data_IF_741288889847
#
_entry.id   IF_741288889847
#
_cell.length_a   1.000
_cell.length_b   1.000
_cell.length_c   1.000
_cell.angle_alpha   90.00
_cell.angle_beta   90.00
_cell.angle_gamma   90.00
#
_symmetry.space_group_name_H-M   'P 1'
#
loop_
_entity.id
_entity.type
_entity.pdbx_description
1 polymer ?
#
# COMPACT_ATOMS: atom_id res chain seq x y z
N UNK A 1 -34.99 -1.24 21.21
CA UNK A 1 -34.17 -1.93 20.96
C UNK A 1 -32.55 -1.37 21.79
N UNK A 2 -32.02 -2.02 22.21
CA UNK A 2 -31.17 -1.51 23.43
C UNK A 2 -29.97 -1.38 22.08
N UNK A 3 -29.73 0.12 22.19
CA UNK A 3 -28.69 0.59 21.27
C UNK A 3 -26.99 0.71 22.37
N UNK A 4 -26.67 -0.83 22.19
CA UNK A 4 -25.38 -0.72 22.70
C UNK A 4 -24.37 -0.42 21.56
N UNK A 5 -23.32 0.89 21.64
CA UNK A 5 -22.41 1.43 21.13
C UNK A 5 -21.65 0.99 20.96
N UNK A 6 -21.21 0.01 19.91
CA UNK A 6 -19.86 -0.20 19.30
C UNK A 6 -18.92 -0.20 19.38
N UNK A 7 -17.64 -0.85 20.21
CA UNK A 7 -16.49 -0.34 20.41
C UNK A 7 -15.80 -0.62 19.38
N UNK A 8 -14.98 0.32 19.08
CA UNK A 8 -14.38 0.42 18.01
C UNK A 8 -12.68 0.05 17.78
N UNK A 9 -11.79 -0.30 17.19
CA UNK A 9 -10.59 -1.87 17.43
C UNK A 9 -9.28 -0.98 17.68
N UNK A 10 -9.04 -1.03 18.56
CA UNK A 10 -8.10 -0.67 19.50
C UNK A 10 -6.53 -1.14 18.60
N UNK A 11 -5.28 -0.32 18.84
CA UNK A 11 -4.58 -0.61 17.75
C UNK A 11 -3.15 -1.75 18.54
N UNK A 12 -3.00 -3.15 18.17
CA UNK A 12 -2.53 -4.02 18.81
C UNK A 12 -0.87 -3.18 19.35
N UNK A 13 -0.46 -2.13 18.59
CA UNK A 13 0.72 -1.45 19.08
C UNK A 13 0.26 -0.41 20.21
N UNK A 14 -0.48 -0.48 20.43
CA UNK A 14 -1.47 1.04 21.00
C UNK A 14 -2.83 0.72 21.70
N UNK A 15 -3.25 0.31 23.44
CA UNK A 15 -4.68 0.64 23.20
C UNK A 15 -4.95 1.78 23.14
N UNK A 16 -4.46 2.69 23.42
CA UNK A 16 -5.10 3.93 23.62
C UNK A 16 -5.44 5.16 22.59
N UNK A 17 -5.01 4.04 21.07
CA UNK A 17 -5.45 4.39 19.29
C UNK A 17 -6.18 3.76 18.79
N UNK A 18 -7.68 4.30 19.06
CA UNK A 18 -8.12 3.76 17.78
C UNK A 18 -8.36 3.43 16.31
N UNK A 19 -8.28 2.39 16.00
CA UNK A 19 -8.41 2.04 14.09
C UNK A 19 -9.78 1.89 13.42
N UNK A 20 -10.33 2.50 12.55
CA UNK A 20 -11.09 2.71 11.47
C UNK A 20 -10.72 1.38 10.43
N UNK A 21 -11.38 0.47 10.14
CA UNK A 21 -11.29 -0.19 8.67
C UNK A 21 -11.44 0.49 7.55
N UNK A 22 -10.55 0.30 6.34
CA UNK A 22 -10.46 1.25 5.88
C UNK A 22 -11.74 0.20 4.36
N UNK A 23 -12.06 -0.16 4.90
CA UNK A 23 -12.84 -1.55 3.76
C UNK A 23 -12.45 -2.38 2.89
N UNK A 24 -10.94 -2.38 2.94
CA UNK A 24 -10.30 -3.03 2.34
C UNK A 24 -9.15 -3.79 3.21
N UNK A 25 -9.54 -5.49 3.44
CA UNK A 25 -9.12 -6.07 4.57
C UNK A 25 -7.12 -5.81 4.49
N UNK A 26 -6.99 -5.97 3.36
CA UNK A 26 -5.06 -6.05 2.74
C UNK A 26 -4.52 -4.76 3.23
N UNK A 27 -5.25 -3.67 2.66
CA UNK A 27 -4.76 -1.99 2.91
C UNK A 27 -5.02 -2.12 4.32
N UNK A 28 -5.87 -2.68 5.10
CA UNK A 28 -5.57 -2.54 6.94
C UNK A 28 -4.30 -3.60 7.66
N UNK A 29 -4.33 -4.41 6.66
CA UNK A 29 -2.61 -5.26 6.97
C UNK A 29 -1.76 -3.98 7.01
N UNK A 30 -1.94 -3.67 5.75
CA UNK A 30 -0.58 -2.86 5.53
C UNK A 30 -0.10 -1.57 6.29
N UNK A 31 -1.64 -0.55 6.34
CA UNK A 31 -1.57 0.18 7.80
C UNK A 31 -1.21 -0.43 9.29
N UNK A 32 -1.46 -2.08 9.33
CA UNK A 32 -0.82 -2.27 10.89
C UNK A 32 -2.44 -2.17 11.13
N UNK A 33 -3.49 -2.49 10.89
CA UNK A 33 -4.58 -2.69 11.56
C UNK A 33 -6.09 -1.58 10.62
N UNK A 34 -5.48 -1.02 10.09
CA UNK A 34 -6.86 0.05 9.13
C UNK A 34 -6.12 1.54 9.73
N UNK A 35 -6.65 2.30 9.30
CA UNK A 35 -6.33 4.13 9.63
C UNK A 35 -7.05 4.29 11.24
N UNK A 36 -5.96 5.15 11.54
CA UNK A 36 -5.78 5.54 12.89
C UNK A 36 -6.87 6.89 12.96
N UNK A 37 -7.44 7.30 14.35
CA UNK A 37 -8.28 8.33 14.56
C UNK A 37 -6.93 9.17 14.21
N UNK A 38 -7.37 10.72 14.31
CA UNK A 38 -6.74 11.67 14.61
C UNK A 38 -5.52 11.64 13.16
N UNK A 39 -5.73 10.85 11.76
CA UNK A 39 -4.81 10.50 10.98
C UNK A 39 -5.61 10.95 9.92
N UNK A 40 -4.77 11.23 8.76
CA UNK A 40 -4.68 11.43 7.12
C UNK A 40 -3.92 10.54 6.51
N UNK A 41 -5.11 9.91 5.82
CA UNK A 41 -4.23 8.99 5.23
C UNK A 41 -4.85 9.46 3.12
N UNK A 42 -3.50 9.63 2.28
CA UNK A 42 -3.38 10.41 1.06
C UNK A 42 -3.06 8.88 0.06
N UNK A 43 -3.52 9.05 -1.14
CA UNK A 43 -3.54 8.06 -2.51
C UNK A 43 -3.22 8.99 -3.44
N UNK A 44 -2.61 8.41 -4.00
CA UNK A 44 -2.23 8.91 -5.04
C UNK A 44 -2.58 7.64 -6.28
N UNK A 45 -2.88 7.83 -8.01
CA UNK A 45 -3.54 7.08 -8.37
C UNK A 45 -2.72 7.56 -10.36
N UNK A 46 -1.44 7.76 -10.36
CA UNK A 46 -1.59 8.76 -11.41
C UNK A 46 -1.63 7.99 -12.96
N UNK A 47 -2.27 7.25 -13.07
CA UNK A 47 -3.12 6.51 -14.61
C UNK A 47 -4.22 7.19 -14.46
N UNK A 48 -4.56 7.83 -15.56
CA UNK A 48 -5.50 8.42 -16.23
C UNK A 48 -6.75 7.93 -15.93
N UNK A 49 -6.76 6.61 -16.70
CA UNK A 49 -8.12 6.12 -16.91
C UNK A 49 -8.17 4.93 -16.29
N UNK A 50 -7.24 4.81 -15.01
CA UNK A 50 -7.98 3.68 -13.62
C UNK A 50 -8.27 5.02 -12.89
N UNK A 51 -9.76 4.70 -12.14
CA UNK A 51 -10.27 5.22 -11.11
C UNK A 51 -9.62 4.85 -9.85
N UNK A 52 -8.81 3.67 -9.71
CA UNK A 52 -8.38 3.29 -7.89
C UNK A 52 -8.12 3.96 -7.10
N UNK A 53 -8.15 5.05 -7.16
CA UNK A 53 -7.80 6.24 -5.88
C UNK A 53 -9.31 6.57 -5.76
N UNK A 54 -10.36 6.82 -6.60
CA UNK A 54 -11.49 6.47 -6.12
C UNK A 54 -12.47 5.74 -5.68
N UNK A 55 -12.00 4.42 -5.90
CA UNK A 55 -11.88 3.17 -5.38
C UNK A 55 -11.80 2.44 -4.63
N UNK A 56 -11.09 2.90 -3.52
CA UNK A 56 -10.69 2.76 -2.36
C UNK A 56 -11.30 3.98 -1.58
N UNK A 57 -11.59 5.54 -2.28
CA UNK A 57 -12.59 5.75 -1.92
C UNK A 57 -13.93 5.42 -1.12
N UNK A 58 -14.62 4.82 -2.14
CA UNK A 58 -15.90 3.87 -2.12
C UNK A 58 -15.82 3.24 -1.47
N UNK A 59 -14.79 2.59 -1.04
CA UNK A 59 -14.63 1.47 0.01
C UNK A 59 -14.94 1.86 1.70
N UNK A 60 -13.70 3.40 1.80
CA UNK A 60 -13.85 3.74 2.83
C UNK A 60 -15.14 4.43 3.35
N UNK A 61 -16.24 4.69 2.86
CA UNK A 61 -17.32 5.48 2.48
C UNK A 61 -18.45 3.93 3.20
N UNK A 62 -18.53 2.93 1.88
CA UNK A 62 -19.16 1.82 2.39
C UNK A 62 -19.00 1.17 3.69
N UNK A 63 -17.39 0.97 4.01
CA UNK A 63 -17.13 0.54 5.74
C UNK A 63 -18.24 2.02 6.27
N UNK A 64 -17.96 3.06 6.81
CA UNK A 64 -18.35 4.07 7.23
C UNK A 64 -19.91 3.69 7.81
N UNK A 65 -20.37 3.51 6.49
CA UNK A 65 -21.96 3.32 6.51
C UNK A 65 -22.40 1.88 7.28
N UNK A 66 -21.66 0.81 6.62
CA UNK A 66 -21.93 -0.84 6.90
C UNK A 66 -21.55 -0.42 8.73
N UNK A 67 -20.63 0.43 9.25
CA UNK A 67 -20.39 0.42 10.59
C UNK A 67 -21.09 1.35 11.15
N UNK A 68 -22.03 1.81 11.02
CA UNK A 68 -22.90 3.21 11.45
C UNK A 68 -22.14 4.43 12.27
N UNK A 69 -20.97 4.59 11.80
CA UNK A 69 -19.97 6.11 11.62
C UNK A 69 -20.57 6.73 10.31
N UNK A 70 -19.90 8.20 11.39
CA UNK A 70 -20.46 9.46 10.96
C UNK A 70 -19.66 9.36 9.11
N UNK A 71 -19.61 9.60 8.26
CA UNK A 71 -19.37 10.08 7.29
C UNK A 71 -19.07 11.41 6.40
N UNK A 72 -18.61 11.99 6.16
CA UNK A 72 -18.58 13.29 5.72
C UNK A 72 -17.60 13.24 4.16
N UNK A 73 -18.25 13.68 3.28
CA UNK A 73 -17.87 13.36 1.87
C UNK A 73 -17.98 14.53 1.10
N UNK A 74 -16.59 14.79 0.40
CA UNK A 74 -16.23 16.46 -0.20
C UNK A 74 -16.39 16.01 -1.61
N UNK A 75 -17.80 16.45 -2.12
CA UNK A 75 -17.89 16.31 -3.65
C UNK A 75 -18.64 17.01 -4.31
N UNK A 76 -18.38 17.52 -5.45
CA UNK A 76 -19.47 18.63 -6.20
C UNK A 76 -20.51 18.14 -6.18
N UNK A 77 -21.39 18.75 -6.14
CA UNK A 77 -22.93 18.54 -6.87
C UNK A 77 -24.03 17.25 -6.34
N UNK A 78 -24.29 16.21 -6.92
CA UNK A 78 -25.46 15.68 -6.00
C UNK A 78 -24.42 14.53 -5.14
N UNK A 79 -23.81 14.85 -4.40
CA UNK A 79 -23.19 13.89 -3.41
C UNK A 79 -24.18 12.60 -2.57
N UNK A 80 -25.11 12.93 -3.10
CA UNK A 80 -26.00 11.62 -2.24
C UNK A 80 -26.23 10.52 -3.31
N UNK A 81 -26.21 10.75 -4.89
CA UNK A 81 -25.80 10.04 -5.99
C UNK A 81 -24.58 9.31 -6.08
N UNK A 82 -23.43 9.84 -5.70
CA UNK A 82 -22.23 9.36 -5.34
C UNK A 82 -21.77 8.09 -4.17
N UNK A 83 -22.92 8.73 -3.30
CA UNK A 83 -22.54 7.82 -1.86
C UNK A 83 -23.38 6.80 -2.66
N UNK A 84 -24.65 6.73 -3.38
CA UNK A 84 -24.88 5.31 -3.76
C UNK A 84 -24.29 4.50 -4.62
N UNK A 85 -23.07 4.99 -5.19
CA UNK A 85 -22.45 4.89 -6.24
C UNK A 85 -21.26 3.67 -5.66
N UNK A 86 -21.30 3.92 -4.45
CA UNK A 86 -20.49 2.55 -3.41
C UNK A 86 -20.67 1.64 -3.52
N UNK A 87 -20.04 0.66 -3.10
CA UNK A 87 -19.65 -1.20 -3.06
C UNK A 87 -20.82 -1.40 -1.87
N UNK A 88 -21.30 -2.45 -1.75
CA UNK A 88 -22.12 -3.17 -0.72
C UNK A 88 -22.04 -4.35 -0.23
N UNK A 89 -22.58 -4.72 0.30
CA UNK A 89 -23.37 -5.92 1.23
C UNK A 89 -23.68 -7.05 0.13
N UNK A 90 -22.71 -8.15 -0.21
CA UNK A 90 -23.74 -9.22 -0.65
C UNK A 90 -24.90 -9.36 -0.42
N UNK A 91 -26.08 -9.84 -1.19
CA UNK A 91 -27.37 -9.63 -0.94
C UNK A 91 -27.61 -11.10 0.23
N UNK A 92 -26.58 -12.20 0.12
CA UNK A 92 -26.98 -13.65 0.42
C UNK A 92 -25.44 -13.82 1.44
N UNK A 93 -25.16 -12.48 2.67
CA UNK A 93 -24.28 -12.45 3.41
C UNK A 93 -24.17 -13.77 4.28
N UNK A 94 -25.80 -14.41 4.20
CA UNK A 94 -26.04 -15.88 5.27
C UNK A 94 -25.78 -17.41 3.98
N UNK A 95 -25.67 -17.09 2.59
CA UNK A 95 -25.65 -18.47 2.17
C UNK A 95 -24.45 -18.41 1.14
N UNK A 96 -22.73 -18.04 1.74
CA UNK A 96 -21.70 -19.07 0.84
C UNK A 96 -20.88 -19.43 1.15
N UNK A 97 -21.28 -21.07 1.60
CA UNK A 97 -20.16 -21.96 1.22
C UNK A 97 -19.58 -21.23 0.51
N UNK A 98 -18.41 -22.17 0.52
CA UNK A 98 -17.00 -22.01 -0.86
C UNK A 98 -17.40 -21.85 -2.18
N UNK A 99 -17.36 -20.62 -3.23
CA UNK A 99 -16.65 -21.08 -4.19
C UNK A 99 -15.51 -20.12 -4.38
N UNK A 100 -14.30 -20.79 -3.99
CA UNK A 100 -12.90 -20.05 -4.53
C UNK A 100 -13.18 -19.70 -5.98
N UNK A 101 -13.01 -18.61 -6.19
CA UNK A 101 -12.86 -17.43 -7.79
C UNK A 101 -11.35 -18.21 -8.12
N UNK A 102 -10.87 -19.77 -8.37
CA UNK A 102 -9.55 -20.22 -9.15
C UNK A 102 -9.79 -19.64 -10.03
N UNK A 103 -9.80 -18.53 -10.70
CA UNK A 103 -8.97 -18.13 -11.84
C UNK A 103 -7.70 -18.47 -12.51
N UNK A 104 -7.20 -19.20 -12.09
CA UNK A 104 -5.80 -19.53 -12.32
C UNK A 104 -5.65 -21.73 -13.23
N UNK A 105 -6.63 -21.74 -13.96
CA UNK A 105 -6.52 -22.87 -14.66
C UNK A 105 -6.50 -22.75 -16.20
N UNK A 106 -5.38 -21.93 -17.03
CA UNK A 106 -4.86 -22.53 -18.27
C UNK A 106 -4.66 -23.76 -18.87
N UNK A 107 -5.51 -24.48 -19.57
CA UNK A 107 -5.00 -25.93 -19.89
C UNK A 107 -3.74 -26.55 -20.02
N UNK A 108 -3.91 -27.57 -19.36
CA UNK A 108 -2.99 -29.13 -19.15
C UNK A 108 -3.62 -29.81 -18.57
N UNK A 109 -4.26 -30.95 -19.62
CA UNK A 109 -4.84 -32.26 -19.11
C UNK A 109 -3.15 -33.09 -19.70
N UNK A 110 -2.12 -32.69 -18.83
CA UNK A 110 -0.99 -33.85 -18.85
C UNK A 110 -0.44 -34.33 -17.34
N UNK A 111 -0.29 -35.57 -17.52
CA UNK A 111 -0.36 -36.26 -16.52
C UNK A 111 0.53 -35.94 -15.26
N UNK A 112 -0.04 -36.01 -14.10
CA UNK A 112 0.58 -35.26 -12.94
C UNK A 112 1.38 -36.46 -12.68
N UNK A 113 3.11 -36.07 -13.02
CA UNK A 113 3.79 -36.78 -12.49
C UNK A 113 4.11 -36.29 -10.99
N UNK A 114 4.16 -36.91 -10.56
CA UNK A 114 4.32 -37.72 -8.72
C UNK A 114 5.75 -37.43 -8.40
N UNK A 115 6.51 -36.33 -8.39
CA UNK A 115 8.07 -36.32 -8.50
C UNK A 115 7.65 -36.11 -6.82
N UNK A 116 7.11 -35.37 -6.17
CA UNK A 116 7.44 -35.13 -5.17
C UNK A 116 5.98 -34.61 -3.55
N UNK A 117 5.66 -35.54 -3.35
CA UNK A 117 4.94 -35.92 -2.39
C UNK A 117 5.17 -35.16 -1.32
N UNK A 118 6.01 -34.69 -0.76
CA UNK A 118 6.95 -33.60 0.23
C UNK A 118 6.04 -32.31 -0.06
N UNK A 119 5.48 -31.63 -1.67
CA UNK A 119 4.78 -30.33 -1.63
C UNK A 119 3.38 -30.49 -1.16
N UNK A 120 2.72 -31.47 -1.43
CA UNK A 120 1.76 -32.36 -1.37
C UNK A 120 0.99 -31.57 0.16
N UNK A 121 2.00 -31.60 1.31
CA UNK A 121 1.48 -30.95 2.69
C UNK A 121 2.03 -29.97 2.94
N UNK A 122 2.90 -29.08 2.15
CA UNK A 122 3.17 -27.88 2.36
C UNK A 122 1.55 -26.97 2.34
N UNK A 123 1.50 -25.79 3.31
CA UNK A 123 0.38 -25.00 3.45
C UNK A 123 0.98 -23.82 1.96
N UNK A 124 -0.24 -23.58 1.15
CA UNK A 124 0.06 -22.81 0.30
C UNK A 124 0.95 -21.29 0.54
N UNK A 125 1.63 -20.80 -0.23
CA UNK A 125 2.70 -19.53 0.13
C UNK A 125 1.38 -18.66 0.60
N UNK A 126 0.75 -17.92 1.85
CA UNK A 126 -0.11 -16.75 1.59
C UNK A 126 0.11 -15.54 1.43
N UNK A 127 0.02 -15.32 -0.03
CA UNK A 127 0.27 -13.83 -0.43
C UNK A 127 -0.82 -12.66 -0.36
N UNK A 128 -1.56 -12.86 0.47
CA UNK A 128 -2.46 -12.11 0.83
C UNK A 128 -3.21 -12.20 2.64
N UNK A 129 -3.56 -11.54 3.30
CA UNK A 129 -4.23 -11.80 4.60
C UNK A 129 -5.47 -12.41 4.17
N UNK A 130 -6.10 -13.07 5.27
CA UNK A 130 -7.27 -14.05 5.43
C UNK A 130 -8.23 -13.21 5.59
N UNK A 131 -9.17 -13.73 4.60
CA UNK A 131 -10.72 -12.83 4.30
C UNK A 131 -11.31 -12.86 6.00
N UNK A 132 -12.10 -11.98 6.64
CA UNK A 132 -12.40 -11.85 7.97
C UNK A 132 -13.82 -12.67 7.63
N UNK A 133 -14.47 -13.05 6.80
CA UNK A 133 -15.34 -13.61 6.65
C UNK A 133 -14.63 -15.65 7.00
N UNK A 134 -13.77 -16.03 6.90
CA UNK A 134 -13.08 -17.24 7.68
C UNK A 134 -12.78 -17.67 8.93
N UNK A 135 -12.52 -16.86 9.67
CA UNK A 135 -12.16 -16.58 11.20
C UNK A 135 -13.30 -16.74 11.92
N UNK A 136 -13.70 -17.58 12.34
CA UNK A 136 -14.45 -18.13 13.31
C UNK A 136 -14.49 -17.47 14.55
N UNK A 137 -13.66 -16.80 15.13
CA UNK A 137 -13.55 -15.90 16.71
C UNK A 137 -14.48 -14.69 16.13
N UNK A 138 -15.39 -14.83 17.24
CA UNK A 138 -16.25 -13.79 17.88
C UNK A 138 -16.34 -12.23 16.64
N UNK A 139 -17.27 -12.41 15.74
CA UNK A 139 -17.31 -10.94 15.36
C UNK A 139 -17.46 -9.94 16.47
N UNK A 140 -16.51 -8.97 16.07
CA UNK A 140 -15.65 -7.84 16.77
C UNK A 140 -16.69 -6.93 15.45
N UNK A 141 -18.16 -6.10 16.07
CA UNK A 141 -18.62 -5.03 15.51
C UNK A 141 -18.19 -4.03 14.66
N UNK A 142 -16.73 -3.83 14.44
CA UNK A 142 -16.01 -2.96 13.52
C UNK A 142 -14.90 -3.37 12.93
N UNK A 143 -15.24 -4.72 12.69
CA UNK A 143 -14.39 -5.50 11.45
C UNK A 143 -14.44 -5.57 10.24
N UNK A 144 -13.07 -5.26 9.10
CA UNK A 144 -13.84 -4.66 7.67
C UNK A 144 -14.36 -5.91 7.25
N UNK A 145 -15.82 -5.15 6.53
CA UNK A 145 -17.02 -5.71 6.14
C UNK A 145 -16.37 -6.41 4.39
N UNK A 146 -17.19 -7.67 4.41
CA UNK A 146 -16.32 -8.33 2.85
C UNK A 146 -17.78 -7.15 1.78
N UNK A 147 -17.40 -6.53 1.10
CA UNK A 147 -18.14 -5.92 0.12
C UNK A 147 -17.98 -6.19 -0.93
N UNK A 148 -18.90 -6.50 -2.09
CA UNK A 148 -18.96 -6.80 -3.26
C UNK A 148 -19.10 -5.81 -4.45
N UNK A 149 -18.01 -5.22 -5.08
CA UNK A 149 -17.55 -4.36 -6.24
C UNK A 149 -18.91 -4.41 -7.13
N UNK A 150 -19.80 -5.48 -7.07
CA UNK A 150 -20.85 -6.00 -8.57
C UNK A 150 -22.34 -5.24 -7.29
N UNK A 151 -22.32 -5.04 -6.32
CA UNK A 151 -23.56 -4.34 -5.54
C UNK A 151 -23.17 -2.75 -5.25
N UNK A 152 -24.16 -2.72 -5.20
CA UNK A 152 -24.09 -0.51 -4.56
C UNK A 152 -25.40 -0.89 -3.52
N UNK A 153 -24.74 0.28 -2.91
CA UNK A 153 -25.55 0.68 -1.70
C UNK A 153 -27.00 0.96 -1.91
N UNK A 154 -27.93 0.67 -1.07
CA UNK A 154 -29.13 0.42 -1.48
C UNK A 154 -29.87 2.34 -1.37
N UNK A 155 -30.53 2.35 -2.10
CA UNK A 155 -31.03 3.53 -2.10
C UNK A 155 -31.69 4.43 -0.05
N UNK A 156 -32.28 3.30 -0.17
CA UNK A 156 -33.20 3.56 1.32
C UNK A 156 -32.16 3.52 2.64
N UNK A 157 -30.99 2.96 2.32
CA UNK A 157 -29.72 2.67 3.16
C UNK A 157 -29.03 4.44 3.23
N UNK A 158 -29.04 4.93 2.07
CA UNK A 158 -28.83 6.38 1.97
C UNK A 158 -29.43 7.25 2.06
N UNK A 159 -30.81 7.57 1.68
CA UNK A 159 -31.88 8.01 2.30
C UNK A 159 -31.93 7.76 4.03
N UNK A 160 -32.07 6.88 4.11
CA UNK A 160 -31.50 7.26 5.72
C UNK A 160 -30.71 7.40 6.65
N UNK A 161 -29.51 7.44 5.99
CA UNK A 161 -28.36 8.08 6.74
C UNK A 161 -28.17 9.24 6.36
N UNK A 162 -28.66 10.03 5.16
CA UNK A 162 -28.72 11.69 5.16
C UNK A 162 -29.98 11.95 6.22
N UNK A 163 -31.20 11.44 6.58
CA UNK A 163 -32.16 11.72 7.12
C UNK A 163 -31.51 11.67 8.44
N UNK A 164 -30.64 10.88 9.11
CA UNK A 164 -30.52 10.95 10.48
C UNK A 164 -28.69 11.52 10.55
N UNK A 165 -28.68 12.39 9.40
CA UNK A 165 -27.78 13.02 9.15
C UNK A 165 -25.88 12.51 9.60
N UNK A 166 -25.99 10.68 9.46
CA UNK A 166 -24.68 10.15 9.50
C UNK A 166 -24.04 10.50 8.52
N UNK A 167 -24.53 11.11 7.01
CA UNK A 167 -24.04 11.27 6.17
C UNK A 167 -24.00 12.75 5.62
N UNK A 168 -22.82 13.48 5.96
CA UNK A 168 -22.83 14.65 5.59
C UNK A 168 -22.14 15.29 4.12
N UNK A 169 -22.58 15.97 3.51
CA UNK A 169 -22.20 16.49 2.06
C UNK A 169 -21.36 17.39 2.08
N UNK A 170 -20.16 17.94 1.65
CA UNK A 170 -19.78 19.39 2.03
C UNK A 170 -19.51 19.57 0.04
N UNK A 171 -19.92 20.00 -0.32
CA UNK A 171 -19.72 20.41 -1.34
C UNK A 171 -18.56 21.03 -2.14
N UNK A 172 -18.24 21.20 -3.08
CA UNK A 172 -16.53 21.70 -3.27
C UNK A 172 -17.11 22.95 -4.12
N UNK A 173 -18.32 23.31 -5.16
CA UNK A 173 -19.16 23.80 -5.83
C UNK A 173 -19.52 25.09 -4.91
N UNK A 174 -19.08 26.23 -5.26
CA UNK A 174 -19.26 26.95 -4.19
C UNK A 174 -18.39 28.92 -4.86
N UNK A 175 -19.38 29.77 -4.90
CA UNK A 175 -18.47 31.27 -5.25
C UNK A 175 -18.27 31.68 -4.31
N UNK A 176 -17.16 31.98 -4.75
CA UNK A 176 -16.29 33.08 -3.55
C UNK A 176 -15.04 33.50 -3.68
N UNK A 177 -13.82 33.99 -2.71
CA UNK A 177 -12.89 34.80 -3.23
C UNK A 177 -11.56 33.61 -2.56
N UNK A 178 -10.64 33.29 -3.55
CA UNK A 178 -9.80 32.14 -2.90
C UNK A 178 -9.98 30.84 -3.40
N UNK A 179 -9.27 30.20 -3.19
CA UNK A 179 -9.49 28.67 -3.72
C UNK A 179 -10.61 27.45 -2.88
N UNK A 180 -11.00 26.84 -3.28
CA UNK A 180 -12.18 25.82 -3.12
C UNK A 180 -11.45 25.01 -1.84
N UNK A 181 -10.08 24.61 -1.78
CA UNK A 181 -9.39 24.03 -0.47
C UNK A 181 -9.64 25.07 1.02
N UNK A 182 -9.78 26.27 0.73
CA UNK A 182 -10.11 26.76 1.98
C UNK A 182 -11.84 26.94 2.44
N UNK A 183 -12.53 27.03 1.77
CA UNK A 183 -13.61 27.06 1.71
C UNK A 183 -14.31 25.39 2.62
N UNK A 184 -13.51 24.65 1.27
CA UNK A 184 -14.06 22.95 2.11
C UNK A 184 -13.22 22.74 3.57
N UNK A 185 -12.09 23.22 4.10
CA UNK A 185 -11.29 23.08 4.85
C UNK A 185 -12.05 23.62 6.40
N UNK A 186 -12.46 25.07 6.12
CA UNK A 186 -13.80 25.74 6.71
C UNK A 186 -15.37 24.86 7.42
N UNK A 187 -15.42 24.08 5.98
CA UNK A 187 -16.84 23.53 6.43
C UNK A 187 -16.56 22.36 6.99
N UNK A 188 -15.54 21.73 6.68
CA UNK A 188 -15.10 20.61 7.43
C UNK A 188 -15.22 20.90 9.01
N UNK A 189 -14.32 22.05 9.37
CA UNK A 189 -14.03 22.66 10.68
C UNK A 189 -15.40 22.86 11.24
N UNK A 190 -16.49 23.14 10.88
CA UNK A 190 -17.78 23.11 11.00
C UNK A 190 -18.65 21.78 11.49
N UNK A 191 -18.39 20.71 10.45
CA UNK A 191 -19.17 19.72 10.82
C UNK A 191 -18.64 18.74 11.41
N UNK A 192 -16.78 19.00 11.63
CA UNK A 192 -16.38 18.10 12.62
C UNK A 192 -16.67 18.60 14.75
N UNK A 193 -16.71 20.16 14.45
CA UNK A 193 -17.20 20.59 15.80
C UNK A 193 -18.36 20.01 16.13
N UNK A 194 -19.64 19.60 15.70
CA UNK A 194 -20.89 19.36 15.98
C UNK A 194 -21.24 18.15 15.97
N UNK A 195 -19.96 17.16 15.80
CA UNK A 195 -20.29 15.41 15.78
C UNK A 195 -19.53 14.87 16.54
N UNK A 196 -18.97 15.56 17.76
CA UNK A 196 -17.92 15.02 18.95
C UNK A 196 -17.89 13.62 19.48
N UNK A 197 -19.44 13.27 19.97
CA UNK A 197 -20.01 12.04 20.12
C UNK A 197 -19.62 10.84 19.29
N UNK A 198 -19.29 10.64 18.12
CA UNK A 198 -19.35 9.99 17.20
C UNK A 198 -18.32 10.01 16.29
N UNK A 199 -17.71 8.71 15.95
CA UNK A 199 -16.87 8.57 14.80
C UNK A 199 -16.97 9.15 13.64
N UNK A 200 -16.02 9.58 12.86
CA UNK A 200 -16.25 10.47 11.95
C UNK A 200 -15.29 10.01 10.76
N UNK A 201 -15.91 9.91 9.81
CA UNK A 201 -14.70 9.90 8.44
C UNK A 201 -14.60 10.90 7.75
N UNK A 202 -13.87 11.00 7.45
CA UNK A 202 -13.80 12.38 6.12
C UNK A 202 -13.14 11.71 4.61
N UNK A 203 -13.97 11.81 4.02
CA UNK A 203 -13.35 11.20 2.13
C UNK A 203 -13.25 12.47 1.58
N UNK A 204 -12.00 12.33 0.99
CA UNK A 204 -12.31 13.85 -0.04
C UNK A 204 -11.32 13.19 -1.25
N UNK A 205 -12.80 12.13 -2.15
CA UNK A 205 -12.18 11.75 -3.92
C UNK A 205 -11.52 13.20 -4.17
N UNK A 206 -10.59 12.53 -5.33
CA UNK A 206 -10.10 13.31 -6.55
C UNK A 206 -9.52 14.95 -5.96
N UNK A 207 -9.11 15.00 -4.69
CA UNK A 207 -8.32 16.33 -4.61
C UNK A 207 -7.46 16.99 -5.79
N UNK A 208 -7.99 18.36 -6.48
CA UNK A 208 -7.48 18.57 -7.34
C UNK A 208 -7.95 18.21 -9.26
N UNK A 209 -8.77 17.62 -8.94
CA UNK A 209 -9.52 17.46 -10.16
C UNK A 209 -10.31 18.67 -10.72
N UNK A 210 -10.20 18.86 -12.10
CA UNK A 210 -11.08 20.22 -12.63
C UNK A 210 -11.95 21.25 -11.90
N UNK A 211 -12.74 20.18 -11.19
CA UNK A 211 -13.86 20.64 -10.42
C UNK A 211 -13.15 21.65 -9.14
N UNK A 212 -12.61 21.25 -8.30
CA UNK A 212 -11.91 22.23 -7.46
C UNK A 212 -11.53 23.43 -8.03
N UNK A 213 -10.79 23.89 -9.63
CA UNK A 213 -10.81 24.76 -10.35
C UNK A 213 -9.08 24.75 -10.19
N UNK A 214 -8.68 25.85 -10.71
CA UNK A 214 -7.40 26.02 -10.86
C UNK A 214 -6.54 26.21 -9.72
N UNK A 215 -6.06 25.01 -8.65
CA UNK A 215 -5.07 24.75 -8.05
C UNK A 215 -3.11 24.72 -8.47
N UNK A 216 -2.87 25.35 -7.29
CA UNK A 216 -1.65 25.50 -7.07
C UNK A 216 -0.89 23.87 -6.01
N UNK A 217 0.34 23.40 -6.79
CA UNK A 217 0.58 22.42 -5.81
C UNK A 217 0.84 22.76 -4.28
N UNK A 218 1.20 24.49 -4.07
CA UNK A 218 1.01 25.28 -2.53
C UNK A 218 -0.26 24.43 -2.05
N UNK A 219 -1.34 24.77 -2.89
CA UNK A 219 -2.78 24.46 -2.37
C UNK A 219 -3.14 23.60 -1.60
N UNK A 220 -3.23 22.48 -2.60
CA UNK A 220 -3.18 20.76 -2.00
C UNK A 220 -2.37 20.20 -0.95
N UNK A 221 -0.80 21.22 -1.06
CA UNK A 221 0.09 20.39 0.38
C UNK A 221 -0.71 21.53 1.54
N UNK A 222 -1.04 22.60 0.91
CA UNK A 222 -1.61 23.56 2.79
C UNK A 222 -3.10 22.69 2.57
N UNK A 223 -3.80 22.80 1.78
CA UNK A 223 -5.51 21.93 2.10
C UNK A 223 -4.76 20.63 2.96
N UNK A 224 -4.05 19.68 2.69
CA UNK A 224 -3.47 18.54 3.48
C UNK A 224 -2.72 18.82 4.99
N UNK A 225 -1.83 19.76 4.48
CA UNK A 225 -1.55 20.34 6.10
C UNK A 225 -2.73 20.39 7.07
N UNK A 226 -3.17 21.42 6.30
CA UNK A 226 -4.59 22.44 7.21
C UNK A 226 -5.56 20.95 7.86
N UNK A 227 -5.74 20.25 7.17
CA UNK A 227 -6.22 18.82 7.36
C UNK A 227 -6.08 18.01 8.33
N UNK A 228 -4.40 17.59 8.37
CA UNK A 228 -4.05 17.19 9.72
C UNK A 228 -4.37 17.83 10.71
N UNK A 229 -3.63 19.53 10.65
CA UNK A 229 -4.08 19.89 11.84
C UNK A 229 -5.79 19.97 12.51
N UNK A 230 -6.51 19.89 11.40
CA UNK A 230 -7.68 19.97 11.96
C UNK A 230 -8.34 18.38 12.56
N UNK A 231 -7.68 17.26 12.41
CA UNK A 231 -7.82 16.18 12.68
C UNK A 231 -7.36 15.75 14.10
N UNK A 232 -6.35 16.45 14.61
CA UNK A 232 -5.35 16.22 15.67
C UNK A 232 -6.44 17.27 16.17
N UNK A 233 -7.04 18.14 15.89
CA UNK A 233 -8.66 18.87 17.00
C UNK A 233 -9.38 18.14 17.20
N UNK A 234 -9.75 17.52 16.46
CA UNK A 234 -10.46 16.75 16.38
C UNK A 234 -10.64 15.38 16.44
N UNK A 235 -10.19 14.41 17.59
CA UNK A 235 -9.08 13.38 17.79
C UNK A 235 -10.34 12.34 17.59
N UNK A 236 -11.65 12.23 17.36
CA UNK A 236 -12.62 11.39 17.06
C UNK A 236 -12.71 10.83 15.32
N UNK A 237 -12.40 11.51 14.79
CA UNK A 237 -12.04 11.69 13.26
C UNK A 237 -10.95 11.48 12.26
N UNK A 238 -10.88 10.60 11.52
CA UNK A 238 -9.64 10.45 10.36
C UNK A 238 -10.19 10.77 9.15
N UNK A 239 -9.18 10.88 8.03
CA UNK A 239 -9.33 10.86 6.44
C UNK A 239 -8.42 9.84 5.27
N UNK A 240 -9.81 10.02 4.78
CA UNK A 240 -8.70 9.19 3.18
C UNK A 240 -9.24 10.12 2.35
N UNK A 241 -8.12 10.66 1.59
CA UNK A 241 -7.82 11.28 0.35
C UNK A 241 -7.38 11.04 -0.43
N UNK A 242 -7.85 11.24 -1.81
CA UNK A 242 -7.25 10.25 -3.53
C UNK A 242 -6.94 11.86 -3.55
N UNK A 243 -5.92 11.83 -4.96
CA UNK A 243 -5.33 13.09 -5.50
C UNK A 243 -6.12 12.84 -7.01
N UNK A 244 -6.16 13.56 -7.83
CA UNK A 244 -6.76 13.83 -9.03
C UNK A 244 -5.27 12.69 -9.85
N UNK A 245 -5.37 12.15 -10.90
CA UNK A 245 -4.37 11.52 -11.59
C UNK A 245 -2.86 13.00 -11.82
N UNK A 246 -3.20 14.04 -12.70
CA UNK A 246 -2.36 14.86 -12.65
C UNK A 246 -1.58 15.85 -11.60
N UNK A 247 -2.42 15.26 -10.71
CA UNK A 247 -1.57 15.38 -9.29
C UNK A 247 -0.90 14.30 -8.79
N UNK A 248 -1.31 13.13 -9.32
CA UNK A 248 -0.64 11.70 -8.54
C UNK A 248 0.87 11.55 -9.44
N UNK A 249 1.03 12.10 -10.09
CA UNK A 249 2.42 12.19 -10.71
C UNK A 249 3.64 12.72 -9.93
N UNK A 250 4.87 11.94 -10.20
CA UNK A 250 5.80 12.26 -9.11
C UNK A 250 6.42 13.11 -10.08
N UNK A 251 6.99 14.35 -9.47
CA UNK A 251 7.51 15.40 -10.04
C UNK A 251 8.56 15.86 -9.12
N UNK A 252 9.53 16.48 -9.10
CA UNK A 252 10.02 17.83 -7.78
C UNK A 252 10.02 16.92 -6.27
N UNK A 253 9.93 15.48 -6.28
CA UNK A 253 10.21 15.31 -4.72
C UNK A 253 8.72 15.49 -4.54
N UNK A 254 7.46 14.96 -4.72
CA UNK A 254 5.89 15.21 -4.95
C UNK A 254 5.74 14.59 -3.68
N UNK A 255 6.14 13.21 -4.31
CA UNK A 255 5.71 11.66 -3.06
C UNK A 255 6.13 12.31 -1.57
N UNK A 256 7.17 12.85 -1.08
CA UNK A 256 8.10 13.06 0.06
C UNK A 256 7.07 14.52 0.63
N UNK A 257 6.61 15.38 -0.54
CA UNK A 257 6.01 15.85 0.52
C UNK A 257 4.66 15.95 0.69
N UNK A 258 3.71 15.11 -0.03
CA UNK A 258 2.70 14.57 0.22
C UNK A 258 2.83 13.60 1.70
N UNK A 259 4.17 13.07 1.85
CA UNK A 259 4.50 12.16 3.07
C UNK A 259 4.53 13.05 4.29
N UNK A 260 5.74 14.03 4.16
CA UNK A 260 5.59 15.51 5.02
C UNK A 260 4.21 15.89 5.43
N UNK A 261 3.38 15.97 4.64
CA UNK A 261 2.25 16.91 5.37
C UNK A 261 1.24 16.49 5.38
N UNK A 262 1.11 14.72 5.26
CA UNK A 262 -0.32 14.09 5.74
C UNK A 262 0.33 12.51 6.54
N UNK A 263 -0.44 12.08 7.83
CA UNK A 263 0.03 11.12 8.35
C UNK A 263 0.52 9.87 7.42
N UNK A 264 -0.15 9.52 6.56
CA UNK A 264 -0.08 8.32 5.86
C UNK A 264 0.10 8.60 4.08
N UNK A 265 1.01 8.36 2.83
CA UNK A 265 0.60 8.57 2.02
C UNK A 265 1.12 7.04 1.34
N UNK A 266 0.40 6.48 0.08
CA UNK A 266 0.87 6.03 -0.67
C UNK A 266 0.33 5.75 -1.80
N UNK A 267 0.87 4.65 -2.77
CA UNK A 267 0.51 5.38 -4.45
C UNK A 267 0.57 3.98 -5.07
N UNK A 268 -0.95 3.63 -5.66
CA UNK A 268 -1.47 2.67 -6.99
C UNK A 268 -0.67 2.94 -7.98
N UNK A 269 -0.05 2.36 -8.55
CA UNK A 269 0.84 2.72 -10.37
C UNK A 269 0.00 1.25 -10.83
N UNK A 270 -1.16 1.68 -11.88
CA UNK A 270 -1.55 0.59 -12.75
C UNK A 270 -0.46 0.49 -13.65
N UNK A 271 -0.64 -0.81 -14.27
CA UNK A 271 0.12 -1.09 -15.50
C UNK A 271 -0.76 -1.44 -16.95
N UNK A 272 -1.61 -0.64 -16.44
CA UNK A 272 -2.72 0.20 -17.75
C UNK A 272 -1.87 0.70 -19.16
N UNK A 273 -0.84 1.91 -18.41
CA UNK A 273 -0.13 2.28 -19.50
C UNK A 273 1.12 1.89 -19.17
N UNK A 274 1.57 0.95 -18.84
CA UNK A 274 2.95 -0.17 -19.30
C UNK A 274 2.61 -1.81 -19.69
N UNK A 275 2.31 -2.42 -21.00
CA UNK A 275 2.48 -3.24 -21.13
C UNK A 275 3.78 -4.32 -20.69
N UNK A 276 4.74 -3.86 -20.31
CA UNK A 276 6.22 -4.31 -20.24
C UNK A 276 5.56 -5.12 -19.19
N UNK A 277 5.44 -4.10 -17.89
CA UNK A 277 5.10 -4.19 -16.50
C UNK A 277 3.66 -5.44 -16.40
N UNK A 278 2.80 -4.52 -17.25
CA UNK A 278 1.39 -6.21 -17.49
C UNK A 278 2.07 -7.66 -17.61
N UNK A 279 2.79 -7.45 -18.91
CA UNK A 279 3.34 -9.32 -19.53
C UNK A 279 4.11 -9.19 -18.26
N UNK A 280 5.32 -8.56 -17.11
CA UNK A 280 5.70 -9.45 -16.40
C UNK A 280 5.18 -10.39 -14.83
N UNK A 281 4.24 -9.17 -14.73
CA UNK A 281 3.00 -9.50 -13.22
C UNK A 281 2.02 -9.60 -14.04
N UNK A 282 1.70 -11.05 -14.93
CA UNK A 282 0.15 -10.75 -15.23
C UNK A 282 -1.09 -11.49 -14.22
N UNK A 283 -0.80 -11.52 -13.07
CA UNK A 283 -1.15 -11.98 -12.05
C UNK A 283 -2.12 -10.31 -11.58
N UNK A 284 -1.25 -9.08 -11.56
CA UNK A 284 -1.28 -8.34 -10.69
C UNK A 284 -2.03 -6.90 -11.99
N UNK A 285 -2.43 -6.13 -11.30
CA UNK A 285 -3.32 -4.99 -12.48
C UNK A 285 -2.59 -3.48 -11.86
N UNK A 286 -1.50 -3.72 -11.07
CA UNK A 286 -0.54 -2.51 -10.74
C UNK A 286 0.47 -3.00 -9.33
N UNK A 287 1.15 -2.07 -9.30
CA UNK A 287 1.88 -1.75 -8.20
C UNK A 287 1.50 -1.20 -6.88
N UNK A 288 1.45 -0.89 -5.75
CA UNK A 288 1.56 -0.56 -4.30
C UNK A 288 2.90 -0.08 -4.12
N UNK A 289 3.08 1.06 -3.91
CA UNK A 289 4.48 2.03 -3.32
C UNK A 289 4.21 2.75 -1.49
N UNK A 290 4.91 2.55 -0.63
CA UNK A 290 4.69 3.23 0.46
C UNK A 290 5.31 4.53 0.41
N UNK A 291 4.67 5.57 1.17
CA UNK A 291 5.98 6.65 1.15
C UNK A 291 5.80 6.98 2.70
N UNK A 292 4.67 6.98 3.22
CA UNK A 292 4.71 7.23 4.88
C UNK A 292 3.65 6.46 5.20
N UNK A 293 3.66 6.20 6.49
CA UNK A 293 2.40 5.21 7.04
C UNK A 293 2.33 6.07 8.40
N UNK A 294 1.18 5.93 8.99
CA UNK A 294 0.62 6.07 10.62
C UNK A 294 1.41 5.74 11.27
N UNK A 295 1.75 6.79 12.11
CA UNK A 295 2.49 6.31 13.45
C UNK A 295 2.21 7.04 14.76
N UNK A 296 0.55 7.83 15.42
CA UNK A 296 0.06 8.82 15.98
C UNK A 296 0.62 8.73 17.37
N UNK A 297 1.15 7.85 17.98
CA UNK A 297 1.42 7.53 19.20
C UNK A 297 2.78 6.73 19.58
N UNK A 298 3.62 6.36 18.13
CA UNK A 298 5.11 5.83 18.39
C UNK A 298 6.15 6.79 17.01
N UNK A 299 7.33 6.18 17.27
CA UNK A 299 8.19 6.51 16.50
C UNK A 299 8.50 6.33 14.96
N UNK A 300 7.85 5.09 15.13
CA UNK A 300 7.54 3.82 14.13
C UNK A 300 6.23 3.32 14.18
N UNK A 301 5.50 3.02 12.41
CA UNK A 301 4.35 3.07 12.13
C UNK A 301 3.73 1.52 13.15
N UNK A 302 3.02 1.22 13.34
CA UNK A 302 2.13 -0.18 13.94
C UNK A 302 2.82 -1.62 12.83
N UNK A 303 2.97 -1.06 11.75
CA UNK A 303 2.50 -2.06 10.33
C UNK A 303 3.98 -2.71 10.59
N UNK A 304 5.59 -2.32 10.92
CA UNK A 304 6.23 -2.48 10.71
C UNK A 304 6.26 -4.05 11.42
N UNK A 305 5.44 -3.92 12.24
CA UNK A 305 5.91 -5.44 13.42
C UNK A 305 4.62 -6.08 13.15
N UNK A 306 3.27 -5.46 12.95
CA UNK A 306 2.21 -6.15 12.62
C UNK A 306 1.52 -6.83 11.40
N UNK A 307 2.15 -5.68 10.30
CA UNK A 307 1.79 -6.14 8.98
C UNK A 307 2.47 -7.41 8.54
N UNK A 308 1.46 -8.62 8.11
CA UNK A 308 1.87 -9.35 7.96
C UNK A 308 2.40 -9.40 5.49
N UNK A 309 1.89 -8.32 5.12
CA UNK A 309 1.72 -8.37 3.99
C UNK A 309 3.03 -7.49 3.60
N UNK A 310 3.72 -6.95 4.57
CA UNK A 310 5.00 -5.86 4.61
C UNK A 310 6.24 -7.15 5.25
N UNK A 311 6.16 -7.79 5.88
CA UNK A 311 7.16 -8.53 6.33
C UNK A 311 7.71 -7.42 7.60
N UNK A 312 7.92 -9.04 8.56
CA UNK A 312 8.74 -8.31 9.98
C UNK A 312 9.96 -8.09 9.54
N UNK A 313 10.43 -6.73 9.78
CA UNK A 313 11.72 -6.44 9.91
C UNK A 313 12.42 -6.89 11.14
N UNK A 314 11.56 -7.74 11.88
CA UNK A 314 12.47 -8.15 12.69
C UNK A 314 13.31 -9.19 12.60
N UNK A 315 13.29 -9.81 11.26
CA UNK A 315 14.76 -11.14 11.00
C UNK A 315 15.27 -10.98 9.74
N UNK A 316 15.70 -9.65 9.59
CA UNK A 316 16.58 -9.31 8.52
C UNK A 316 16.25 -9.32 7.33
N UNK A 317 15.27 -9.43 6.65
CA UNK A 317 14.46 -9.32 5.33
C UNK A 317 13.90 -7.96 4.98
N UNK A 318 14.35 -7.59 3.91
CA UNK A 318 13.57 -6.43 3.20
C UNK A 318 12.02 -6.74 3.23
N UNK A 319 12.18 -5.18 2.99
CA UNK A 319 10.22 -5.30 2.64
C UNK A 319 9.53 -5.94 1.77
N UNK A 320 8.85 -6.26 1.75
CA UNK A 320 7.77 -6.96 0.29
C UNK A 320 7.32 -5.89 -0.51
N UNK A 321 7.58 -6.03 -1.74
CA UNK A 321 7.09 -5.52 -2.47
C UNK A 321 5.74 -5.79 -3.14
N UNK A 322 4.58 -4.66 -2.69
CA UNK A 322 3.22 -5.01 -2.79
C UNK A 322 2.70 -5.28 -4.36
N UNK A 323 1.52 -5.40 -4.49
CA UNK A 323 1.21 -5.20 -5.84
C UNK A 323 -0.76 -5.35 -5.33
N UNK A 324 -1.56 -4.68 -6.28
CA UNK A 324 -2.65 -4.96 -6.48
C UNK A 324 -3.28 -5.12 -7.45
N UNK A 325 -4.90 -6.61 -7.70
CA UNK A 325 -5.65 -6.57 -8.51
C UNK A 325 -7.04 -6.53 -7.91
N UNK A 326 -7.61 -5.86 -8.70
CA UNK A 326 -8.84 -5.88 -8.46
C UNK A 326 -9.87 -6.77 -9.67
N UNK A 327 -10.23 -7.61 -8.81
CA UNK A 327 -11.41 -8.95 -9.44
C UNK A 327 -12.69 -8.70 -9.80
N UNK A 328 -12.99 -9.35 -10.43
CA UNK A 328 -14.53 -8.59 -10.51
C UNK A 328 -15.51 -8.19 -9.41
N UNK A 329 -15.06 -9.05 -8.19
CA UNK A 329 -15.93 -8.42 -6.59
C UNK A 329 -14.93 -7.79 -5.70
N UNK A 330 -13.49 -7.64 -6.01
CA UNK A 330 -12.93 -7.03 -4.60
C UNK A 330 -11.46 -6.70 -5.21
N UNK A 331 -11.03 -5.70 -4.97
CA UNK A 331 -9.90 -5.16 -4.51
C UNK A 331 -8.81 -5.79 -3.46
N UNK A 332 -7.72 -6.62 -3.65
CA UNK A 332 -6.87 -6.88 -2.72
C UNK A 332 -5.58 -6.50 -3.51
N UNK A 333 -4.62 -5.94 -2.27
CA UNK A 333 -3.55 -5.74 -1.74
C UNK A 333 -3.16 -7.54 -1.81
N UNK A 334 -1.56 -7.75 -2.28
CA UNK A 334 -0.85 -8.56 -1.88
C UNK A 334 0.61 -8.32 -2.27
N UNK A 335 1.29 -9.54 -1.47
CA UNK A 335 3.18 -9.34 -1.39
C UNK A 335 3.23 -9.70 -3.07
N UNK A 336 3.94 -9.20 -4.34
CA UNK A 336 4.29 -9.26 -5.28
C UNK A 336 5.61 -10.46 -5.31
N UNK A 337 5.31 -11.39 -6.54
CA UNK A 337 6.29 -12.85 -6.61
C UNK A 337 6.82 -12.57 -7.89
N UNK A 338 7.98 -12.46 -8.14
CA UNK A 338 8.69 -12.95 -9.38
C UNK A 338 7.93 -14.22 -9.62
N UNK A 339 7.23 -14.71 -10.70
CA UNK A 339 7.24 -15.90 -10.79
C UNK A 339 8.36 -16.97 -11.24
N UNK A 340 7.83 -18.52 -11.12
CA UNK A 340 9.21 -19.15 -10.68
C UNK A 340 10.15 -19.07 -11.78
N UNK A 341 9.82 -18.62 -12.85
CA UNK A 341 10.64 -17.93 -13.71
C UNK A 341 11.76 -16.80 -13.55
N UNK A 342 11.66 -15.85 -12.16
CA UNK A 342 12.06 -15.34 -12.31
C UNK A 342 13.20 -15.21 -11.05
N UNK A 343 13.63 -16.56 -10.73
CA UNK A 343 14.63 -16.62 -9.82
C UNK A 343 15.39 -17.85 -9.87
N UNK A 344 15.83 -18.73 -11.12
CA UNK A 344 16.74 -19.92 -11.36
C UNK A 344 18.23 -19.07 -11.37
N UNK A 345 18.61 -18.34 -9.83
CA UNK A 345 19.96 -17.59 -9.79
C UNK A 345 20.52 -18.01 -8.46
N UNK A 346 21.23 -18.90 -8.06
CA UNK A 346 22.02 -19.21 -6.82
C UNK A 346 21.38 -19.23 -5.59
N UNK A 347 20.26 -20.31 -5.50
CA UNK A 347 20.33 -20.65 -4.03
C UNK A 347 20.51 -22.06 -4.15
N UNK A 348 21.90 -21.94 -4.75
CA UNK A 348 22.84 -23.18 -3.99
C UNK A 348 23.22 -23.32 -2.63
N UNK A 349 22.36 -23.30 -1.25
CA UNK A 349 22.88 -23.87 -0.30
C UNK A 349 24.06 -25.23 -0.59
N UNK A 350 25.34 -24.80 -0.51
CA UNK A 350 26.17 -26.16 -0.38
C UNK A 350 25.42 -26.65 0.57
N UNK A 351 24.75 -27.84 1.26
CA UNK A 351 24.93 -29.05 2.09
C UNK A 351 25.99 -29.14 3.26
N UNK A 352 25.89 -28.68 4.35
CA UNK A 352 27.42 -29.08 5.68
C UNK A 352 27.96 -30.01 5.26
N UNK A 353 28.86 -30.48 4.67
CA UNK A 353 29.26 -31.86 4.65
C UNK A 353 29.31 -32.58 6.20
N UNK A 354 28.31 -33.70 6.54
CA UNK A 354 28.49 -34.18 7.78
C UNK A 354 29.88 -34.64 8.24
N UNK A 355 30.79 -34.55 9.31
CA UNK A 355 31.99 -35.43 9.69
C UNK A 355 31.93 -36.54 9.75
N UNK A 356 32.56 -37.52 9.20
CA UNK A 356 33.49 -38.57 9.63
C UNK A 356 34.58 -38.32 10.36
N UNK A 357 34.93 -39.14 10.74
CA UNK A 357 36.56 -38.91 11.86
C UNK A 357 37.66 -38.80 10.86
N UNK A 358 38.70 -38.35 11.44
CA UNK A 358 39.75 -38.92 12.02
C UNK A 358 40.57 -38.06 13.02
N UNK A 359 41.43 -38.65 13.94
CA UNK A 359 42.01 -38.35 15.20
C UNK A 359 43.37 -37.68 15.17
N UNK A 360 43.79 -37.05 15.92
CA UNK A 360 44.68 -36.91 16.85
C UNK A 360 45.97 -35.64 16.26
N UNK A 361 45.46 -34.58 16.96
CA UNK A 361 46.92 -33.81 18.03
C UNK A 361 47.13 -32.51 18.87
N UNK A 362 46.46 -32.67 19.99
CA UNK A 362 47.47 -31.65 21.18
C UNK A 362 47.45 -29.88 20.85
N UNK A 363 47.19 -29.58 21.52
CA UNK A 363 47.38 -28.39 22.71
C UNK A 363 46.98 -26.69 21.89
N UNK A 364 46.39 -26.02 23.80
CA UNK A 364 47.18 -24.61 24.24
C UNK A 364 45.63 -23.03 23.42
N UNK A 365 44.98 -22.52 24.49
CA UNK A 365 44.38 -21.66 23.77
C UNK A 365 45.00 -20.36 23.76
N UNK A 366 44.82 -19.47 22.94
CA UNK A 366 44.70 -18.00 22.75
C UNK A 366 43.65 -17.36 22.59
N UNK A 367 43.02 -16.32 23.25
CA UNK A 367 42.05 -14.94 23.01
C UNK A 367 43.00 -14.14 22.07
N UNK A 368 41.64 -13.63 21.09
CA UNK A 368 41.67 -11.97 21.27
C UNK A 368 40.62 -11.73 20.30
N UNK A 369 39.97 -10.80 20.74
CA UNK A 369 39.14 -9.73 20.34
C UNK A 369 39.51 -8.57 18.91
N UNK A 370 38.69 -8.20 18.24
CA UNK A 370 38.60 -7.18 17.17
C UNK A 370 37.44 -6.49 16.56
N UNK A 371 36.80 -5.89 17.18
CA UNK A 371 35.74 -4.39 16.49
C UNK A 371 36.49 -4.24 15.02
N UNK A 372 35.75 -3.93 13.92
CA UNK A 372 36.10 -2.80 13.47
C UNK A 372 35.13 -2.42 12.58
N UNK A 373 34.51 -1.11 12.51
CA UNK A 373 33.40 -0.05 11.93
C UNK A 373 33.99 0.86 10.62
N UNK A 374 33.36 0.81 9.64
CA UNK A 374 34.69 1.35 8.56
C UNK A 374 33.08 2.61 8.47
N UNK A 375 34.40 3.72 7.85
CA UNK A 375 33.98 4.84 7.60
C UNK A 375 34.41 4.82 6.01
N UNK A 376 33.41 5.44 5.43
CA UNK A 376 33.63 5.74 3.58
C UNK A 376 34.03 7.52 3.78
N UNK A 377 35.38 7.57 3.06
CA UNK A 377 35.65 8.61 2.36
C UNK A 377 35.03 8.86 0.93
N UNK A 378 34.62 10.13 0.47
CA UNK A 378 34.42 10.61 -1.34
C UNK A 378 35.41 11.58 -1.55
N UNK A 379 35.82 11.68 -2.87
CA UNK A 379 36.39 12.84 -3.41
C UNK A 379 36.10 12.62 -5.07
N UNK A 380 36.30 14.12 -5.15
CA UNK A 380 35.18 14.40 -6.12
C UNK A 380 37.08 14.99 -6.95
N UNK A 381 36.79 14.58 -8.32
CA UNK A 381 37.29 14.98 -9.20
C UNK A 381 37.56 16.51 -10.15
N UNK A 382 37.95 17.45 -10.65
CA UNK A 382 37.53 18.79 -11.35
C UNK A 382 39.09 18.31 -11.94
N UNK A 383 38.89 19.02 -13.05
CA UNK A 383 39.97 19.33 -14.46
C UNK A 383 41.13 20.07 -14.06
N UNK A 384 42.11 20.20 -15.13
CA UNK A 384 42.73 21.06 -15.98
C UNK A 384 44.35 20.00 -16.56
N UNK A 385 44.57 20.38 -17.61
CA UNK A 385 45.44 19.87 -18.47
C UNK A 385 47.05 19.76 -17.97
N UNK A 386 47.82 19.35 -18.82
CA UNK A 386 48.94 19.62 -19.28
C UNK A 386 49.87 17.99 -19.89
N UNK A 387 50.31 17.93 -21.30
CA UNK A 387 51.36 17.24 -21.92
C UNK A 387 52.55 17.32 -22.43
N UNK A 388 53.63 17.12 -22.85
CA UNK A 388 54.53 15.87 -22.55
C UNK A 388 55.99 15.79 -22.30
N UNK A 389 55.70 14.20 -21.97
CA UNK A 389 57.86 14.09 -22.59
C UNK A 389 57.60 12.36 -22.26
N UNK A 390 58.51 12.06 -23.76
CA UNK A 390 59.00 10.48 -24.02
C UNK A 390 59.41 9.69 -23.12
N UNK A 391 59.47 8.07 -23.63
CA UNK A 391 59.51 6.75 -22.96
C UNK A 391 60.88 6.31 -23.07
N UNK A 392 61.76 5.30 -23.49
CA UNK A 392 61.17 3.88 -22.53
C UNK A 392 62.26 3.11 -21.41
N UNK A 393 61.83 2.13 -20.68
CA UNK A 393 62.60 0.71 -20.66
C UNK A 393 61.88 -0.27 -20.01
N UNK A 394 62.02 -1.69 -20.31
CA UNK A 394 61.47 -2.69 -19.97
C UNK A 394 61.42 -3.40 -18.83
N UNK A 395 60.45 -4.53 -18.45
CA UNK A 395 60.61 -5.92 -18.07
C UNK A 395 60.30 -6.57 -16.77
N UNK A 396 59.06 -6.90 -16.76
CA UNK A 396 59.13 -8.52 -16.18
C UNK A 396 57.61 -9.39 -16.55
N UNK A 397 57.79 -10.33 -16.72
CA UNK A 397 56.07 -11.16 -17.11
C UNK A 397 55.33 -11.28 -16.15
N UNK A 398 54.29 -11.57 -16.44
CA UNK A 398 52.96 -12.31 -16.12
C UNK A 398 52.74 -13.15 -14.44
N UNK A 399 51.27 -12.79 -14.27
CA UNK A 399 50.56 -13.69 -14.20
C UNK A 399 49.11 -13.37 -14.75
N UNK A 400 48.33 -14.85 -15.63
CA UNK A 400 47.06 -14.83 -16.48
C UNK A 400 46.06 -14.47 -15.48
N UNK A 401 45.40 -13.36 -16.19
CA UNK A 401 43.61 -13.13 -16.04
C UNK A 401 43.41 -14.10 -16.95
N UNK A 402 42.67 -14.67 -16.41
CA UNK A 402 41.18 -15.64 -17.85
C UNK A 402 40.29 -14.58 -17.99
N UNK A 403 40.59 -13.77 -19.08
CA UNK A 403 39.57 -12.82 -20.01
C UNK A 403 38.90 -13.79 -20.96
N UNK A 404 37.55 -14.06 -20.89
CA UNK A 404 36.73 -14.06 -21.69
C UNK A 404 36.85 -13.37 -22.76
N UNK A 405 37.15 -13.71 -24.01
CA UNK A 405 37.48 -12.67 -25.18
C UNK A 405 35.95 -13.28 -25.56
N UNK A 406 35.05 -12.09 -26.59
CA UNK A 406 34.17 -12.51 -27.83
C UNK A 406 34.56 -11.45 -28.35
N UNK A 407 35.00 -12.34 -29.82
CA UNK A 407 35.20 -11.51 -31.13
C UNK A 407 34.98 -12.71 -32.06
N UNK A 408 33.82 -12.55 -32.62
CA UNK A 408 33.78 -12.26 -34.23
C UNK A 408 32.55 -12.05 -35.03
N UNK A 409 32.03 -11.16 -35.82
CA UNK A 409 30.96 -11.23 -36.62
C UNK A 409 31.47 -11.85 -38.16
N UNK A 410 30.99 -12.67 -38.25
CA UNK A 410 30.91 -13.57 -39.62
C UNK A 410 29.69 -12.70 -40.99
N UNK A 411 30.56 -12.02 -41.59
CA UNK A 411 30.15 -11.33 -42.76
C UNK A 411 30.05 -12.63 -43.83
N UNK A 412 28.51 -12.97 -44.57
CA UNK A 412 28.23 -13.38 -45.76
C UNK A 412 28.00 -12.93 -46.92
N UNK A 413 28.64 -11.96 -47.82
CA UNK A 413 28.29 -11.83 -49.13
C UNK A 413 27.69 -12.57 -49.65
N UNK A 414 27.22 -13.18 -50.44
CA UNK A 414 26.46 -13.50 -51.67
C UNK A 414 25.42 -13.27 -52.12
#
# INVERSE_FOLDING_TARGET
MSFKRKTPRAAAASPSTTLLSTGVPSLDDILGGGLPLSCSLVLTAPDLHSEYGELVQKYFVAQGLAAQQNVVVVVGGAGAKWVGECMWLPANANAQTGVEDNEEAGTSSGEKIRIAWRYEQMKPFQTTVADPSTSSTAATADACRAFDLTTRIPASVVDEALSSHRVSVVSIDGVGDGPSTNRVLARLEQVLAGATDALTRVCVPGLGSPRWGDLSAQDILRFLHSLRALLRRHAHACASVSLAAEWSVDSAGWYQKLGWVSDGAITMNAFTANPALAAAFPAHHGLLQIHTLPAPTALVPASDRFSTLRGTAAVGGGENNLGFKCTRKRLVFETVHLGVEGGVGDRRTSAPAAASELAANKLAPSTNTLRVGAAVEVEVEGAVAVEPVAEPVQGKKNRKRVGFQSDRPEVYDF
#
